data_IF_455500326975
#
_entry.id   IF_455500326975
#
_cell.length_a   1.000
_cell.length_b   1.000
_cell.length_c   1.000
_cell.angle_alpha   90.00
_cell.angle_beta   90.00
_cell.angle_gamma   90.00
#
_symmetry.space_group_name_H-M   'P 1'
#
loop_
_entity.id
_entity.type
_entity.pdbx_description
1 polymer ?
#
# COMPACT_ATOMS: atom_id res chain seq x y z
N UNK A 1 3.70 10.40 -13.05
CA UNK A 1 4.51 9.52 -11.95
C UNK A 1 2.94 8.53 -11.29
N UNK A 2 3.36 7.65 -10.90
CA UNK A 2 2.47 6.87 -10.45
C UNK A 2 3.13 6.37 -9.01
N UNK A 3 1.95 6.52 -8.09
CA UNK A 3 2.53 6.21 -6.76
C UNK A 3 1.27 5.04 -6.55
N UNK A 4 1.77 4.12 -5.39
CA UNK A 4 1.06 2.45 -5.68
C UNK A 4 1.45 2.30 -3.75
N UNK A 5 -0.01 1.70 -3.29
CA UNK A 5 0.18 1.63 -1.98
C UNK A 5 0.58 0.11 -1.48
N UNK A 6 1.64 -0.23 -0.69
CA UNK A 6 1.95 -1.23 -0.42
C UNK A 6 1.87 -1.68 0.81
N UNK A 7 2.05 -2.63 1.25
CA UNK A 7 1.15 -3.21 2.59
C UNK A 7 2.55 -4.68 3.08
N UNK A 8 2.86 -4.65 4.39
CA UNK A 8 3.11 -5.81 4.43
C UNK A 8 2.93 -6.81 4.53
N UNK A 9 3.23 -8.07 3.85
CA UNK A 9 2.26 -9.32 3.53
C UNK A 9 2.13 -10.12 4.94
N UNK A 10 3.09 -10.07 5.76
CA UNK A 10 2.90 -10.50 7.25
C UNK A 10 3.33 -9.43 8.12
N UNK A 11 2.34 -9.64 8.96
CA UNK A 11 2.17 -7.95 9.79
C UNK A 11 3.59 -7.90 10.79
N UNK A 12 3.84 -7.14 10.90
CA UNK A 12 4.93 -6.64 11.98
C UNK A 12 6.61 -7.79 10.93
N UNK A 13 6.41 -7.89 9.93
CA UNK A 13 7.59 -8.38 9.09
C UNK A 13 7.71 -7.31 7.87
N UNK A 14 8.80 -6.09 8.33
CA UNK A 14 9.12 -5.15 7.16
C UNK A 14 10.06 -5.63 6.26
N UNK A 15 10.11 -6.76 5.47
CA UNK A 15 10.42 -7.16 4.10
C UNK A 15 10.25 -8.09 3.14
N UNK A 16 9.11 -8.27 3.42
CA UNK A 16 8.05 -8.22 2.63
C UNK A 16 6.53 -7.48 2.23
N UNK A 17 6.83 -6.80 0.85
CA UNK A 17 5.82 -5.67 0.96
C UNK A 17 5.15 -6.09 -0.24
N UNK A 18 3.77 -6.09 -0.26
CA UNK A 18 3.35 -6.35 -1.91
C UNK A 18 2.25 -5.32 -1.75
N UNK A 19 1.52 -5.38 -3.45
CA UNK A 19 0.69 -4.49 -3.53
C UNK A 19 -0.84 -5.02 -3.17
N UNK A 20 -0.97 -5.99 -2.93
CA UNK A 20 -2.30 -6.60 -2.82
C UNK A 20 -2.19 -7.62 -2.03
N UNK A 21 -2.84 -8.40 -0.88
CA UNK A 21 -2.62 -10.00 0.18
C UNK A 21 -3.02 -10.98 -0.89
N UNK A 22 -4.19 -10.77 -2.03
CA UNK A 22 -4.78 -11.95 -2.83
C UNK A 22 -4.90 -11.34 -3.68
N UNK A 23 -5.42 -12.74 -5.33
CA UNK A 23 -5.34 -11.92 -6.14
C UNK A 23 -6.50 -11.20 -6.30
N UNK A 24 -7.40 -11.01 -5.34
CA UNK A 24 -8.58 -10.80 -5.82
C UNK A 24 -8.42 -9.60 -5.31
N UNK A 25 -7.51 -9.13 -3.89
CA UNK A 25 -7.22 -7.25 -4.20
C UNK A 25 -7.42 -6.54 -5.08
N UNK A 26 -7.94 -5.45 -4.88
CA UNK A 26 -7.45 -4.59 -5.70
C UNK A 26 -6.18 -3.85 -5.48
N UNK A 27 -5.51 -3.15 -6.91
CA UNK A 27 -4.31 -2.93 -6.51
C UNK A 27 -4.39 -1.29 -6.43
N UNK A 28 -3.95 -0.45 -5.67
CA UNK A 28 -4.34 0.55 -5.52
C UNK A 28 -2.90 1.52 -5.55
N UNK A 29 -3.27 2.27 -7.07
CA UNK A 29 -2.10 3.29 -7.90
C UNK A 29 -3.31 4.42 -7.83
N UNK A 30 -2.00 5.45 -8.06
CA UNK A 30 -2.75 6.83 -7.78
C UNK A 30 -1.87 7.59 -8.26
N UNK A 31 -1.94 8.90 -9.54
CA UNK A 31 -1.10 9.44 -9.85
C UNK A 31 -0.72 10.63 -8.99
N UNK A 32 -1.14 10.73 -7.74
CA UNK A 32 -1.30 11.77 -6.93
C UNK A 32 -0.84 11.06 -5.50
N UNK A 33 0.72 11.84 -5.18
CA UNK A 33 1.05 10.99 -3.61
C UNK A 33 0.32 11.02 -2.63
N UNK A 34 -0.85 12.40 -2.50
CA UNK A 34 -1.48 12.81 -1.18
C UNK A 34 -2.88 11.69 -1.53
N UNK A 35 -3.28 11.05 -2.96
CA UNK A 35 -4.14 10.42 -2.63
C UNK A 35 -3.87 9.01 -2.02
N UNK A 36 -2.45 9.06 -2.92
CA UNK A 36 -1.81 7.30 -2.50
C UNK A 36 -1.61 7.39 -0.71
N UNK A 37 -1.61 8.31 -0.20
CA UNK A 37 -1.04 8.51 1.61
C UNK A 37 -2.05 8.69 2.23
N UNK A 38 -3.43 9.10 1.59
CA UNK A 38 -4.73 9.19 2.32
C UNK A 38 -5.41 7.94 2.36
N UNK A 39 -5.12 6.66 1.18
CA UNK A 39 -5.72 5.79 0.78
C UNK A 39 -4.87 4.84 2.05
N UNK A 40 -3.55 4.76 2.08
CA UNK A 40 -2.56 3.95 2.63
C UNK A 40 -2.99 4.55 4.25
N UNK A 41 -3.53 5.72 4.76
CA UNK A 41 -3.79 5.59 5.85
C UNK A 41 -5.31 5.01 5.93
N UNK A 42 -6.01 5.56 5.34
CA UNK A 42 -7.67 4.84 5.58
C UNK A 42 -7.59 3.40 5.87
N UNK A 43 -6.75 2.58 5.05
CA UNK A 43 -6.29 0.76 4.84
C UNK A 43 -5.91 0.58 6.81
N UNK A 44 -4.37 1.39 6.62
CA UNK A 44 -4.10 1.05 7.95
C UNK A 44 -4.83 1.46 9.33
N UNK A 45 -5.88 2.40 8.95
CA UNK A 45 -6.69 2.60 10.30
C UNK A 45 -8.10 1.57 10.33
N UNK A 46 -8.16 1.13 9.13
CA UNK A 46 -9.15 -0.46 9.25
C UNK A 46 -9.02 -1.69 9.23
N UNK A 47 -7.32 -1.90 9.51
CA UNK A 47 -6.95 -2.87 9.99
C UNK A 47 -6.30 -3.26 11.15
N UNK A 48 -6.93 -4.41 11.77
CA UNK A 48 -7.20 -4.60 12.90
C UNK A 48 -5.62 -5.64 13.49
N UNK A 49 -5.02 -6.03 12.51
CA UNK A 49 -3.40 -6.24 12.56
C UNK A 49 -2.56 -5.58 13.15
N UNK A 50 -2.54 -4.47 12.59
CA UNK A 50 -1.35 -3.39 13.24
C UNK A 50 -0.72 -3.66 11.82
N UNK A 51 -0.79 -4.50 10.85
CA UNK A 51 0.20 -4.35 9.35
C UNK A 51 0.02 -2.74 9.13
N UNK A 52 1.24 -2.54 8.65
CA UNK A 52 1.71 -1.03 8.27
C UNK A 52 2.10 -0.58 6.33
N UNK A 53 1.37 0.10 6.07
CA UNK A 53 1.30 0.24 5.12
C UNK A 53 2.30 1.34 4.25
N UNK A 54 2.79 1.08 3.56
CA UNK A 54 3.60 2.73 2.71
C UNK A 54 3.50 2.85 1.69
N UNK A 55 4.12 3.98 0.70
CA UNK A 55 3.96 4.25 -0.62
C UNK A 55 5.02 4.03 -1.19
N UNK A 56 4.66 3.95 -2.26
CA UNK A 56 6.31 3.53 -3.15
C UNK A 56 6.01 4.75 -4.88
N UNK A 57 6.90 4.96 -5.00
CA UNK A 57 6.96 5.32 -6.38
C UNK A 57 7.29 4.56 -7.69
N UNK A 58 6.40 4.40 -7.97
CA UNK A 58 6.56 3.68 -9.24
C UNK A 58 7.51 4.73 -10.20
N UNK A 59 9.09 3.54 -10.90
CA UNK A 59 8.92 4.36 -12.12
C UNK A 59 8.20 4.21 -12.92
N UNK A 60 8.52 5.91 -14.20
CA UNK A 60 7.61 5.75 -15.30
C UNK A 60 8.53 5.83 -16.96
N UNK A 61 8.64 5.65 -17.71
CA UNK A 61 9.45 5.82 -18.58
C UNK A 61 8.64 6.71 -19.78
#
# INVERSE_FOLDING_TARGET
MTYEVQMQFIPGNPQIWVARLTPEDPIYQYDNEAEAQAKADELQANDPTGRQYRITQLAVE
#
